data_IF_183425355376
#
_entry.id   IF_183425355376
#
_cell.length_a   1.000
_cell.length_b   1.000
_cell.length_c   1.000
_cell.angle_alpha   90.00
_cell.angle_beta   90.00
_cell.angle_gamma   90.00
#
_symmetry.space_group_name_H-M   'P 1'
#
loop_
_entity.id
_entity.type
_entity.pdbx_description
1 polymer ?
#
# COMPACT_ATOMS: atom_id res chain seq x y z
N UNK A 1 13.07 -4.23 -20.25
CA UNK A 1 13.08 -5.09 -18.87
C UNK A 1 12.43 -5.14 -17.66
N UNK A 2 11.98 -6.26 -17.47
CA UNK A 2 11.20 -6.47 -16.32
C UNK A 2 11.93 -6.01 -14.79
N UNK A 3 11.67 -5.02 -14.71
CA UNK A 3 12.10 -4.65 -12.91
C UNK A 3 11.76 -5.84 -12.01
N UNK A 4 12.30 -6.47 -11.49
CA UNK A 4 11.99 -7.43 -10.63
C UNK A 4 11.61 -6.98 -9.27
N UNK A 5 10.86 -6.98 -8.82
CA UNK A 5 10.32 -6.62 -7.64
C UNK A 5 10.05 -7.50 -6.50
N UNK A 6 10.99 -7.39 -5.15
CA UNK A 6 11.04 -8.28 -4.24
C UNK A 6 10.30 -7.46 -3.14
N UNK A 7 9.59 -8.48 -2.13
CA UNK A 7 8.86 -8.13 -1.05
C UNK A 7 9.44 -7.17 -0.31
N UNK A 8 10.44 -6.94 0.05
CA UNK A 8 11.18 -5.98 0.76
C UNK A 8 11.87 -4.62 0.16
N UNK A 9 11.64 -5.05 -1.05
CA UNK A 9 11.70 -3.49 -1.67
C UNK A 9 10.01 -2.87 -2.17
N UNK A 10 9.29 -3.31 -2.72
CA UNK A 10 7.78 -2.77 -2.52
C UNK A 10 7.71 -1.95 -0.63
N UNK A 11 7.98 -3.29 0.04
CA UNK A 11 8.02 -2.86 1.60
C UNK A 11 8.54 -1.31 1.98
N UNK A 12 9.82 -1.00 1.05
CA UNK A 12 10.63 -0.01 1.66
C UNK A 12 9.68 1.31 0.60
N UNK A 13 9.07 0.72 -0.68
CA UNK A 13 8.54 1.56 -1.65
C UNK A 13 7.38 2.36 -1.17
N UNK A 14 6.55 1.61 -0.23
CA UNK A 14 5.16 1.98 0.46
C UNK A 14 5.21 2.29 1.90
N UNK A 15 6.50 2.22 2.17
CA UNK A 15 6.35 2.86 3.83
C UNK A 15 6.13 4.23 3.67
N UNK A 16 6.19 5.13 2.85
CA UNK A 16 6.48 6.33 3.25
C UNK A 16 4.85 7.06 2.55
N UNK A 17 4.52 6.03 2.08
CA UNK A 17 3.03 6.22 1.72
C UNK A 17 2.34 6.14 3.45
N UNK A 18 2.21 5.46 3.71
CA UNK A 18 1.71 4.97 5.27
C UNK A 18 2.16 6.50 6.20
N UNK A 19 3.69 6.81 6.44
CA UNK A 19 3.97 8.11 6.84
C UNK A 19 2.97 8.96 6.77
N UNK A 20 3.01 9.06 5.18
CA UNK A 20 2.62 10.68 4.91
C UNK A 20 0.80 10.39 4.60
N UNK A 21 -0.02 9.33 4.74
CA UNK A 21 -1.34 9.02 4.89
C UNK A 21 -1.62 8.95 6.19
N UNK A 22 -1.05 8.79 7.28
CA UNK A 22 -1.17 8.22 8.57
C UNK A 22 -0.95 9.35 9.90
N UNK A 23 -1.55 9.54 10.43
CA UNK A 23 -1.15 10.26 11.45
C UNK A 23 -0.24 9.73 12.74
N UNK A 24 0.43 10.15 13.73
CA UNK A 24 1.23 10.19 14.50
C UNK A 24 1.09 8.52 15.27
N UNK A 25 -0.09 8.84 16.00
CA UNK A 25 -1.16 7.60 16.74
C UNK A 25 -1.96 6.66 15.76
N UNK A 26 -1.83 6.83 14.58
CA UNK A 26 -2.06 5.82 13.45
C UNK A 26 -1.28 5.30 13.06
N UNK A 27 -0.03 5.67 12.90
CA UNK A 27 0.98 5.37 12.11
C UNK A 27 1.84 4.34 13.15
N UNK A 28 1.59 4.48 14.97
CA UNK A 28 2.31 3.76 15.50
C UNK A 28 1.40 2.26 15.86
N UNK A 29 0.38 2.54 15.79
CA UNK A 29 -0.52 1.53 15.84
C UNK A 29 -0.28 0.21 14.29
N UNK A 30 0.37 0.71 13.17
CA UNK A 30 -0.10 0.42 11.84
C UNK A 30 1.08 -0.89 11.84
N UNK A 31 0.31 -2.19 11.07
CA UNK A 31 1.19 -2.78 10.56
C UNK A 31 0.59 -2.91 8.93
N UNK A 32 1.87 -3.16 8.29
CA UNK A 32 1.30 -3.81 7.12
C UNK A 32 2.38 -5.04 6.55
N UNK A 33 1.75 -5.87 6.32
CA UNK A 33 2.38 -7.27 5.37
C UNK A 33 1.85 -7.32 3.83
N UNK A 34 3.02 -8.15 2.76
CA UNK A 34 2.46 -8.76 1.53
C UNK A 34 2.17 -9.98 1.61
N UNK A 35 1.43 -10.67 1.12
CA UNK A 35 0.90 -11.88 1.35
C UNK A 35 0.30 -12.63 -0.38
N UNK A 36 0.29 -13.74 -0.13
CA UNK A 36 0.03 -14.52 -1.35
C UNK A 36 -2.11 -14.28 -1.30
N UNK A 37 -2.55 -13.75 -2.65
CA UNK A 37 -3.87 -13.81 -2.54
C UNK A 37 -4.44 -15.31 -2.88
N UNK A 38 -3.87 -16.09 -3.14
CA UNK A 38 -4.15 -17.48 -2.98
C UNK A 38 -4.48 -18.15 -1.56
N UNK A 39 -4.17 -17.40 -0.59
CA UNK A 39 -4.16 -17.78 0.65
C UNK A 39 -5.11 -16.73 1.38
N UNK A 40 -5.90 -15.84 0.76
CA UNK A 40 -7.59 -15.39 1.06
C UNK A 40 -7.30 -14.89 2.27
N UNK A 41 -6.27 -14.13 2.67
CA UNK A 41 -6.04 -13.23 3.96
C UNK A 41 -5.97 -13.60 5.33
N UNK A 42 -5.81 -15.38 4.84
CA UNK A 42 -5.30 -16.36 6.13
C UNK A 42 -3.95 -16.28 6.08
N UNK A 43 -3.34 -15.80 5.45
CA UNK A 43 -1.77 -15.81 4.47
C UNK A 43 -0.64 -14.87 5.90
N UNK A 44 0.67 -15.67 5.81
CA UNK A 44 1.64 -14.98 6.38
C UNK A 44 2.58 -13.81 6.10
N UNK A 45 3.21 -12.93 5.92
CA UNK A 45 4.21 -12.36 5.40
C UNK A 45 4.88 -12.94 4.81
N UNK A 46 4.86 -12.66 3.67
CA UNK A 46 5.91 -12.97 2.72
C UNK A 46 7.55 -12.95 2.81
N UNK A 47 8.59 -13.87 2.74
CA UNK A 47 9.86 -13.15 2.84
C UNK A 47 10.03 -11.93 2.22
N UNK A 48 11.40 -11.16 2.70
CA UNK A 48 11.50 -10.15 2.10
C UNK A 48 12.47 -10.91 0.79
N UNK A 49 13.08 -11.54 0.34
CA UNK A 49 13.56 -12.11 -0.80
C UNK A 49 12.81 -12.98 -2.18
N UNK A 50 11.04 -13.04 -1.58
CA UNK A 50 10.47 -13.41 -2.49
C UNK A 50 9.79 -12.41 -3.47
N UNK A 51 9.73 -13.30 -4.66
CA UNK A 51 9.65 -11.66 -5.92
C UNK A 51 8.24 -12.16 -5.82
N UNK A 52 7.67 -11.00 -6.39
CA UNK A 52 6.26 -10.09 -6.24
C UNK A 52 6.50 -10.82 -8.22
N UNK A 53 5.14 -11.70 -8.18
CA UNK A 53 4.50 -11.50 -9.41
C UNK A 53 3.19 -10.71 -9.76
N UNK A 54 2.62 -10.13 -10.99
CA UNK A 54 1.94 -9.79 -11.15
C UNK A 54 0.54 -10.45 -10.79
N UNK A 55 -0.34 -10.29 -9.92
CA UNK A 55 -1.60 -10.64 -9.44
C UNK A 55 -1.80 -11.96 -8.64
N UNK A 56 -0.33 -11.71 -8.36
CA UNK A 56 0.04 -13.12 -7.08
C UNK A 56 0.04 -12.65 -5.66
N UNK A 57 0.10 -11.44 -5.20
CA UNK A 57 0.48 -10.84 -4.06
C UNK A 57 -0.24 -9.62 -3.83
N UNK A 58 -0.95 -9.39 -2.60
CA UNK A 58 -1.71 -7.72 -2.34
C UNK A 58 -1.00 -7.59 -0.83
N UNK A 59 -1.35 -6.04 -0.61
CA UNK A 59 -0.88 -5.37 0.36
C UNK A 59 -2.51 -5.93 1.47
N UNK A 60 -2.10 -6.01 3.22
CA UNK A 60 -2.73 -5.91 4.39
C UNK A 60 -2.29 -5.01 4.94
N UNK A 61 -3.13 -4.34 5.79
CA UNK A 61 -2.77 -3.52 6.96
C UNK A 61 -3.39 -3.90 8.15
N UNK A 62 -3.68 -3.40 9.45
CA UNK A 62 -3.98 -3.05 10.34
C UNK A 62 -3.98 -1.38 10.57
N UNK A 63 -4.87 -0.53 11.13
CA UNK A 63 -4.64 0.51 11.93
C UNK A 63 -5.41 0.67 12.82
N UNK A 64 -5.37 1.09 13.68
CA UNK A 64 -6.16 1.27 15.17
C UNK A 64 -6.99 0.27 15.27
N UNK A 65 -6.67 -1.32 15.31
CA UNK A 65 -7.18 -2.38 14.89
C UNK A 65 -8.14 -2.77 13.79
N UNK A 66 -8.57 -2.17 12.98
CA UNK A 66 -9.04 -2.34 11.92
C UNK A 66 -8.24 -2.83 10.66
N UNK A 67 -8.88 -3.69 10.22
CA UNK A 67 -7.64 -4.26 9.00
C UNK A 67 -8.39 -3.87 7.52
N UNK A 68 -7.32 -3.54 6.60
CA UNK A 68 -7.50 -3.02 5.43
C UNK A 68 -6.46 -3.78 4.39
N UNK A 69 -6.84 -3.76 3.31
CA UNK A 69 -5.84 -4.04 2.04
C UNK A 69 -6.08 -3.90 0.12
N UNK A 70 -5.30 -3.81 -0.12
CA UNK A 70 -5.21 -3.79 -1.72
C UNK A 70 -5.65 -4.33 -2.37
N UNK A 71 -6.81 -4.53 -3.58
CA UNK A 71 -6.11 -5.33 -4.57
C UNK A 71 -4.96 -6.09 -5.00
N UNK A 72 -4.77 -6.96 -5.82
CA UNK A 72 -3.73 -7.56 -6.16
C UNK A 72 -2.83 -7.06 -7.05
N UNK A 73 -1.44 -6.88 -6.68
CA UNK A 73 -0.35 -5.77 -6.56
C UNK A 73 -0.08 -6.29 -8.61
N UNK A 74 0.55 -5.55 -9.02
CA UNK A 74 0.72 -5.44 -10.48
C UNK A 74 2.45 -4.52 -10.56
N UNK A 75 3.00 -5.21 -10.20
CA UNK A 75 5.07 -4.32 -10.43
C UNK A 75 5.21 -3.65 -11.82
N UNK A 76 4.66 -5.06 -13.23
CA UNK A 76 4.84 -4.44 -14.27
C UNK A 76 4.46 -3.44 -14.63
N UNK A 77 3.39 -2.30 -14.07
CA UNK A 77 2.76 -1.53 -14.19
C UNK A 77 3.98 -0.10 -13.75
N UNK A 78 5.22 -0.31 -13.05
CA UNK A 78 5.82 0.23 -12.79
C UNK A 78 5.78 0.95 -11.34
N UNK A 79 6.61 1.64 -10.53
CA UNK A 79 6.43 1.76 -9.61
C UNK A 79 5.87 3.13 -9.05
N UNK A 80 5.33 4.24 -10.06
CA UNK A 80 4.71 5.29 -9.64
C UNK A 80 3.29 4.64 -9.60
N UNK A 81 2.46 3.14 -10.44
CA UNK A 81 1.55 3.20 -10.87
C UNK A 81 1.28 1.98 -9.68
N UNK A 82 1.97 1.48 -9.20
CA UNK A 82 2.07 0.30 -7.68
C UNK A 82 1.67 1.68 -6.61
N UNK A 83 2.91 2.47 -6.48
CA UNK A 83 2.64 3.48 -5.44
C UNK A 83 1.52 4.13 -5.80
N UNK A 84 0.63 4.76 -6.66
CA UNK A 84 -0.82 5.20 -6.76
C UNK A 84 -1.83 4.21 -6.38
N UNK A 85 -1.94 2.89 -6.77
CA UNK A 85 -2.77 2.37 -6.80
C UNK A 85 -2.44 2.08 -4.89
N UNK A 86 -1.35 1.58 -4.57
CA UNK A 86 -2.13 1.20 -3.12
C UNK A 86 -2.21 2.80 -2.23
N UNK A 87 -2.04 3.58 -2.74
CA UNK A 87 -2.31 4.86 -1.96
C UNK A 87 -3.50 5.09 -2.20
N UNK A 88 -4.07 4.90 -3.51
CA UNK A 88 -5.80 4.52 -3.45
C UNK A 88 -6.49 4.55 -2.32
N UNK A 89 -6.27 2.95 -2.81
CA UNK A 89 -6.88 1.93 -1.70
C UNK A 89 -6.89 2.37 0.24
N UNK A 90 -5.54 3.04 0.73
CA UNK A 90 -5.62 3.12 1.96
C UNK A 90 -6.05 4.38 2.06
N UNK A 91 -6.11 5.76 0.73
CA UNK A 91 -7.38 6.88 1.30
C UNK A 91 -8.40 6.15 1.26
N UNK A 92 -8.89 5.36 0.85
CA UNK A 92 -10.76 4.98 0.51
C UNK A 92 -10.17 4.07 1.68
N UNK A 93 -9.85 3.44 2.63
CA UNK A 93 -9.91 2.29 3.67
C UNK A 93 -10.13 3.56 4.89
N UNK A 94 -8.94 4.67 4.72
CA UNK A 94 -9.04 6.02 5.63
C UNK A 94 -10.44 6.45 5.77
N UNK A 95 -11.03 6.65 4.33
CA UNK A 95 -12.44 7.66 4.25
C UNK A 95 -13.88 6.71 4.74
N UNK A 96 -13.56 5.26 4.82
CA UNK A 96 -15.19 4.07 5.14
C UNK A 96 -14.60 4.03 6.33
N UNK A 97 -13.93 4.25 6.76
CA UNK A 97 -12.98 3.16 8.48
C UNK A 97 -14.14 3.89 8.98
N UNK A 98 -14.92 2.98 10.50
CA UNK A 98 -15.53 3.09 11.56
C UNK A 98 -15.09 3.94 12.45
N UNK A 99 -13.80 4.15 12.39
CA UNK A 99 -13.66 5.85 13.53
C UNK A 99 -13.77 7.01 12.72
N UNK A 100 -14.31 6.99 11.75
CA UNK A 100 -15.24 8.62 11.13
C UNK A 100 -14.03 9.22 11.00
N UNK A 101 -12.89 9.08 10.08
CA UNK A 101 -11.95 10.23 10.20
C UNK A 101 -11.94 11.23 8.98
N UNK A 102 -13.23 11.68 8.53
CA UNK A 102 -14.01 13.10 8.97
C UNK A 102 -13.16 14.00 7.64
N UNK A 103 -11.96 14.18 7.20
CA UNK A 103 -11.16 14.99 6.56
C UNK A 103 -10.93 14.16 5.25
N UNK A 104 -11.07 14.51 4.12
CA UNK A 104 -11.00 14.55 2.73
C UNK A 104 -9.46 14.38 2.89
N UNK A 105 -8.40 13.76 2.73
CA UNK A 105 -7.19 13.96 2.74
C UNK A 105 -6.47 14.19 1.44
N UNK A 106 -6.95 15.93 1.14
CA UNK A 106 -6.31 16.19 0.04
C UNK A 106 -4.78 15.21 -0.99
N UNK A 107 -5.28 14.39 -1.90
CA UNK A 107 -4.16 14.65 -2.96
C UNK A 107 -2.72 15.35 -2.58
N UNK A 108 -1.67 15.30 -1.90
CA UNK A 108 -1.12 16.29 -2.49
C UNK A 108 -0.16 16.36 -4.67
N UNK A 109 -0.82 17.54 -4.65
CA UNK A 109 -0.30 17.38 -6.10
C UNK A 109 1.05 16.96 -6.52
N UNK A 110 1.06 15.71 -6.98
CA UNK A 110 2.54 15.48 -7.52
C UNK A 110 2.66 16.63 -8.72
N UNK A 111 3.87 17.24 -8.63
CA UNK A 111 4.24 18.12 -9.62
C UNK A 111 3.94 17.58 -10.92
N UNK A 112 2.69 18.02 -11.48
CA UNK A 112 2.82 17.96 -12.94
C UNK A 112 3.84 18.57 -13.72
N UNK A 113 4.53 18.12 -14.57
CA UNK A 113 5.36 18.47 -15.50
C UNK A 113 5.56 19.76 -15.85
N UNK A 114 5.72 21.02 -15.54
CA UNK A 114 5.98 22.02 -16.64
C UNK A 114 6.38 21.90 -17.94
N UNK A 115 5.63 21.99 -19.01
CA UNK A 115 5.80 21.94 -20.36
C UNK A 115 6.31 23.57 -20.18
N UNK A 116 7.76 23.72 -21.10
CA UNK A 116 8.37 25.50 -21.45
C UNK A 116 7.42 25.16 -22.61
#
# INVERSE_FOLDING_TARGET
>A
MTDVKYVRDVKRLLEPIFESLLSAAELESSTFRLERVTDGGNGGELPGDTIITTNDTWVRWQVLGEEGGSGSLRPDDGEDALIRFVQSELQDFIAESRFGWGQLRVPRDLPWPATS
#
